data_IF_606484748251
#
_entry.id   IF_606484748251
#
_cell.length_a   1.000
_cell.length_b   1.000
_cell.length_c   1.000
_cell.angle_alpha   90.00
_cell.angle_beta   90.00
_cell.angle_gamma   90.00
#
_symmetry.space_group_name_H-M   'P 1'
#
loop_
_entity.id
_entity.type
_entity.pdbx_description
1 polymer ?
#
# COMPACT_ATOMS: atom_id res chain seq x y z
N UNK A 1 12.60 -1.87 -14.56
CA UNK A 1 11.88 -3.10 -14.54
C UNK A 1 13.08 -3.85 -15.48
N UNK A 2 13.42 -4.13 -16.92
CA UNK A 2 13.88 -4.41 -17.80
C UNK A 2 15.51 -4.59 -17.17
N UNK A 3 15.63 -3.18 -16.85
CA UNK A 3 17.02 -2.71 -16.82
C UNK A 3 17.52 -3.38 -15.65
N UNK A 4 16.44 -2.60 -14.81
CA UNK A 4 16.43 -3.47 -13.44
C UNK A 4 16.62 -4.78 -12.89
N UNK A 5 16.41 -6.03 -13.78
CA UNK A 5 16.00 -6.92 -13.85
C UNK A 5 17.61 -7.78 -13.96
N UNK A 6 18.19 -7.15 -15.27
CA UNK A 6 19.49 -7.18 -15.80
C UNK A 6 20.49 -6.84 -14.73
N UNK A 7 20.52 -5.84 -13.87
CA UNK A 7 21.20 -5.52 -13.02
C UNK A 7 21.08 -6.41 -11.98
N UNK A 8 20.12 -6.42 -11.51
CA UNK A 8 20.07 -7.61 -10.40
C UNK A 8 20.69 -8.77 -10.64
N UNK A 9 21.17 -9.27 -11.28
CA UNK A 9 21.69 -10.55 -11.64
C UNK A 9 23.68 -10.65 -11.28
N UNK A 10 23.73 -8.75 -11.24
CA UNK A 10 25.19 -8.76 -10.75
C UNK A 10 25.17 -8.14 -9.23
N UNK A 11 24.17 -7.81 -8.99
CA UNK A 11 23.86 -6.94 -7.39
C UNK A 11 23.27 -8.41 -6.10
N UNK A 12 23.92 -8.22 -4.77
CA UNK A 12 23.45 -9.13 -3.94
C UNK A 12 22.20 -8.30 -3.41
N UNK A 13 22.04 -7.08 -3.14
CA UNK A 13 20.91 -6.49 -2.81
C UNK A 13 19.79 -5.22 -3.60
N UNK A 14 19.11 -5.75 -4.08
CA UNK A 14 17.94 -5.06 -4.26
C UNK A 14 17.03 -4.05 -3.62
N UNK A 15 17.31 -2.59 -3.68
CA UNK A 15 16.75 -1.78 -3.36
C UNK A 15 15.72 -1.08 -3.56
N UNK A 16 14.53 -0.85 -3.04
CA UNK A 16 13.22 -0.34 -3.37
C UNK A 16 13.37 0.68 -2.82
N UNK A 17 13.68 1.73 -2.72
CA UNK A 17 14.16 3.54 -1.78
C UNK A 17 12.61 4.14 -1.90
N UNK A 18 12.23 4.31 -3.26
CA UNK A 18 11.01 5.34 -3.40
C UNK A 18 9.96 4.68 -3.94
N UNK A 19 9.03 5.57 -4.05
CA UNK A 19 7.47 5.32 -4.76
C UNK A 19 6.27 4.85 -3.82
N UNK A 20 5.51 3.87 -5.06
CA UNK A 20 4.58 2.56 -4.23
C UNK A 20 3.89 2.16 -5.48
N UNK A 21 2.92 1.63 -5.26
CA UNK A 21 2.04 0.63 -6.39
C UNK A 21 1.13 0.97 -7.29
N UNK A 22 2.59 2.76 -7.82
CA UNK A 22 1.52 3.03 -8.92
C UNK A 22 1.80 2.83 -10.10
N UNK A 23 2.99 2.19 -10.47
CA UNK A 23 3.73 1.61 -11.78
C UNK A 23 3.99 0.52 -11.25
N UNK A 24 3.84 -0.54 -12.18
CA UNK A 24 3.75 -1.56 -12.65
C UNK A 24 4.96 -2.31 -12.95
N UNK A 25 6.37 -3.13 -12.95
CA UNK A 25 6.77 -3.96 -13.82
C UNK A 25 6.97 -5.13 -14.35
N UNK A 26 6.97 -5.68 -15.48
CA UNK A 26 7.04 -7.18 -15.70
C UNK A 26 8.02 -8.08 -16.04
N UNK A 27 8.17 -9.07 -15.67
CA UNK A 27 9.22 -10.15 -16.24
C UNK A 27 8.66 -11.08 -16.20
N UNK A 28 9.33 -11.74 -17.60
CA UNK A 28 9.38 -12.99 -18.12
C UNK A 28 10.20 -14.01 -17.64
N UNK A 29 10.08 -15.25 -16.90
CA UNK A 29 11.33 -16.13 -16.22
C UNK A 29 10.96 -17.46 -16.32
N UNK A 30 11.36 -18.33 -17.37
CA UNK A 30 11.19 -19.47 -17.91
C UNK A 30 10.05 -20.01 -18.33
N UNK A 31 9.48 -18.59 -19.63
CA UNK A 31 8.01 -18.90 -20.10
C UNK A 31 6.96 -17.93 -19.10
N UNK A 32 6.93 -17.69 -17.60
CA UNK A 32 6.35 -17.00 -16.62
C UNK A 32 6.48 -15.94 -16.73
N UNK A 33 4.97 -15.34 -16.92
CA UNK A 33 5.08 -13.66 -16.67
C UNK A 33 4.67 -13.43 -14.89
N UNK A 34 5.86 -12.78 -14.45
CA UNK A 34 5.11 -12.07 -12.94
C UNK A 34 5.29 -10.53 -13.23
N UNK A 35 4.02 -10.02 -12.84
CA UNK A 35 3.86 -8.69 -12.86
C UNK A 35 4.28 -7.91 -11.47
N UNK A 36 4.57 -7.08 -11.14
CA UNK A 36 4.99 -6.23 -9.89
C UNK A 36 4.72 -4.63 -9.97
N UNK A 37 3.91 -4.51 -8.51
CA UNK A 37 3.98 -2.95 -8.23
C UNK A 37 4.92 -2.87 -7.02
N UNK A 38 5.13 -3.69 -6.20
CA UNK A 38 5.54 -3.19 -4.56
C UNK A 38 7.07 -4.35 -4.52
N UNK A 39 7.28 -5.20 -4.85
CA UNK A 39 7.99 -6.19 -4.67
C UNK A 39 9.20 -6.09 -6.16
N UNK A 40 10.40 -5.83 -6.00
CA UNK A 40 11.84 -5.74 -6.20
C UNK A 40 11.71 -7.11 -7.48
N UNK A 41 12.50 -6.77 -8.58
CA UNK A 41 12.57 -7.43 -9.69
C UNK A 41 13.27 -8.72 -9.13
N UNK A 42 14.40 -8.60 -8.25
CA UNK A 42 15.28 -9.22 -7.90
C UNK A 42 14.67 -10.67 -6.93
N UNK A 43 13.50 -10.54 -6.71
CA UNK A 43 12.78 -11.36 -5.69
C UNK A 43 12.78 -12.89 -6.40
N UNK A 44 13.18 -13.02 -7.83
CA UNK A 44 12.75 -14.49 -8.47
C UNK A 44 14.36 -14.84 -8.43
N UNK A 45 15.31 -13.89 -7.89
CA UNK A 45 16.71 -14.94 -7.67
C UNK A 45 16.98 -14.97 -6.19
N UNK A 46 16.65 -16.38 -5.97
CA UNK A 46 16.66 -17.01 -4.78
C UNK A 46 18.31 -16.11 -3.79
N UNK A 47 19.35 -15.95 -4.20
CA UNK A 47 20.30 -15.97 -3.88
C UNK A 47 20.48 -14.10 -3.60
N UNK A 48 19.66 -13.44 -3.80
CA UNK A 48 19.94 -11.82 -3.65
C UNK A 48 18.64 -11.69 -2.52
N UNK A 49 19.11 -10.69 -1.78
CA UNK A 49 18.29 -10.05 -0.73
C UNK A 49 17.31 -8.21 -1.51
N UNK A 50 16.17 -9.02 -1.43
CA UNK A 50 14.87 -7.69 -1.86
C UNK A 50 14.69 -7.12 -0.55
N UNK A 51 14.95 -5.60 -0.66
CA UNK A 51 14.35 -4.54 0.29
C UNK A 51 12.98 -3.33 -0.25
N UNK A 52 12.23 -3.57 0.15
CA UNK A 52 11.63 -2.48 0.31
C UNK A 52 11.58 -1.57 1.53
N UNK A 53 12.44 -0.14 0.95
CA UNK A 53 12.70 0.64 2.18
C UNK A 53 11.72 1.54 2.70
N UNK A 54 12.46 2.66 3.40
CA UNK A 54 11.76 3.36 4.14
C UNK A 54 10.72 4.87 3.62
N UNK A 55 11.44 4.57 2.34
CA UNK A 55 10.90 5.72 1.18
C UNK A 55 10.06 5.30 0.55
N UNK A 56 9.41 4.26 0.50
CA UNK A 56 8.81 3.15 0.11
C UNK A 56 7.18 3.68 0.78
N UNK A 57 5.90 4.13 -0.05
CA UNK A 57 4.57 4.01 0.78
C UNK A 57 4.10 2.52 0.08
N UNK A 58 3.82 1.99 1.39
CA UNK A 58 3.28 0.54 0.83
C UNK A 58 1.85 0.29 0.95
N UNK A 59 0.71 -0.37 0.21
CA UNK A 59 -0.44 -0.71 -0.07
C UNK A 59 -0.59 -2.13 0.65
N UNK A 60 -0.44 -2.55 1.32
CA UNK A 60 -0.28 -4.12 2.16
C UNK A 60 -1.08 -5.17 1.29
N UNK A 61 -2.21 -4.60 1.19
CA UNK A 61 -3.09 -5.52 0.35
C UNK A 61 -2.52 -5.89 -0.96
N UNK A 62 -1.92 -4.62 -1.67
CA UNK A 62 -1.08 -5.46 -3.18
C UNK A 62 0.09 -5.89 -2.69
N UNK A 63 0.95 -5.61 -1.80
CA UNK A 63 2.29 -6.47 -1.33
C UNK A 63 1.49 -8.09 -1.07
N UNK A 64 0.63 -8.39 0.00
CA UNK A 64 0.34 -9.71 -0.01
C UNK A 64 -0.21 -10.58 -1.00
N UNK A 65 -0.86 -9.57 -2.22
CA UNK A 65 -1.14 -10.29 -3.48
C UNK A 65 -0.45 -10.50 -4.10
N UNK A 66 1.07 -10.16 -4.16
CA UNK A 66 2.00 -10.35 -4.71
C UNK A 66 2.90 -11.51 -3.94
N UNK A 67 2.93 -11.48 -2.70
CA UNK A 67 3.81 -12.52 -2.25
C UNK A 67 3.15 -13.43 -2.57
N UNK A 68 1.66 -13.72 -2.07
CA UNK A 68 0.25 -14.99 -2.73
C UNK A 68 1.07 -15.46 -3.93
N UNK A 69 0.91 -14.51 -5.30
CA UNK A 69 1.16 -14.96 -6.13
C UNK A 69 2.48 -15.59 -6.55
N UNK A 70 3.55 -15.06 -6.03
CA UNK A 70 4.59 -15.70 -6.38
C UNK A 70 5.04 -16.97 -5.14
N UNK A 71 4.20 -17.29 -3.90
CA UNK A 71 3.88 -18.64 -3.51
C UNK A 71 3.40 -19.46 -4.23
N UNK A 72 2.31 -19.26 -5.04
CA UNK A 72 1.54 -20.29 -5.87
C UNK A 72 2.40 -20.20 -7.11
N UNK A 73 3.24 -19.23 -7.68
CA UNK A 73 4.14 -19.97 -8.39
C UNK A 73 5.45 -21.13 -8.05
N UNK A 74 6.03 -21.08 -6.56
CA UNK A 74 6.60 -22.35 -6.48
C UNK A 74 8.13 -21.22 -6.12
N UNK A 75 7.86 -19.71 -6.36
CA UNK A 75 8.73 -18.67 -5.87
C UNK A 75 9.21 -18.24 -4.10
N UNK A 76 9.79 -18.37 -3.78
CA UNK A 76 10.34 -18.21 -2.43
C UNK A 76 10.38 -17.13 -2.51
N UNK A 77 9.62 -16.13 -1.33
CA UNK A 77 9.62 -14.70 -0.95
C UNK A 77 11.01 -14.72 0.36
N UNK A 78 11.24 -15.81 0.73
CA UNK A 78 12.25 -15.40 2.21
C UNK A 78 13.51 -14.66 2.36
N UNK A 79 13.74 -14.27 1.16
CA UNK A 79 14.33 -13.18 0.73
C UNK A 79 14.10 -11.89 0.59
N UNK A 80 12.73 -11.75 0.64
CA UNK A 80 12.10 -10.39 1.07
C UNK A 80 12.07 -9.70 2.25
N UNK A 81 12.85 -8.02 2.20
CA UNK A 81 12.50 -7.58 3.19
C UNK A 81 12.55 -6.29 3.16
N UNK A 82 10.89 -5.93 4.42
CA UNK A 82 10.19 -4.92 4.44
C UNK A 82 10.38 -3.71 5.31
N UNK A 83 10.68 -2.63 5.27
CA UNK A 83 11.04 -1.84 6.03
C UNK A 83 10.07 -1.29 6.97
N UNK A 84 10.43 -1.78 8.54
CA UNK A 84 9.86 -1.25 9.69
C UNK A 84 9.23 0.08 9.69
N UNK A 85 9.73 1.05 8.91
CA UNK A 85 9.74 2.61 8.85
C UNK A 85 9.17 2.78 7.75
N UNK A 86 8.93 1.79 6.54
CA UNK A 86 7.91 2.13 5.48
C UNK A 86 6.56 2.66 6.31
N UNK A 87 6.15 3.88 4.96
CA UNK A 87 3.89 4.02 5.25
C UNK A 87 3.61 3.15 4.64
N UNK A 88 2.32 2.81 5.57
CA UNK A 88 1.26 2.53 5.30
C UNK A 88 -0.06 3.62 4.29
N UNK A 89 -0.22 2.70 2.81
CA UNK A 89 -1.42 3.68 2.07
C UNK A 89 -2.49 3.21 2.96
N UNK A 90 -3.10 3.45 3.12
CA UNK A 90 -4.30 3.45 3.99
C UNK A 90 -5.68 3.22 3.21
N UNK A 91 -6.81 3.17 3.63
CA UNK A 91 -8.00 2.91 2.52
C UNK A 91 -8.63 4.39 2.40
N UNK A 92 -8.32 5.34 3.90
CA UNK A 92 -9.16 6.96 3.34
C UNK A 92 -8.11 7.23 2.38
N UNK A 93 -7.04 7.26 1.77
CA UNK A 93 -5.56 7.79 1.26
C UNK A 93 -6.14 7.47 -0.06
N UNK A 94 -6.99 6.23 -0.64
CA UNK A 94 -6.93 6.40 -1.90
C UNK A 94 -8.52 6.70 -1.95
N UNK A 95 -9.33 6.84 -1.23
CA UNK A 95 -10.99 8.02 -1.02
C UNK A 95 -10.11 9.32 -1.64
N UNK A 96 -9.55 9.70 -0.90
CA UNK A 96 -9.04 11.42 -0.58
C UNK A 96 -8.63 11.50 -2.60
N UNK A 97 -7.84 10.71 -2.55
CA UNK A 97 -6.93 11.06 -4.24
C UNK A 97 -7.98 10.84 -5.25
N UNK A 98 -8.92 9.42 -4.94
CA UNK A 98 -9.87 9.51 -6.00
C UNK A 98 -10.73 10.83 -6.09
N UNK A 99 -11.48 11.57 -4.66
CA UNK A 99 -11.96 12.62 -4.36
C UNK A 99 -11.55 13.78 -5.26
N UNK A 100 -9.80 14.50 -4.94
CA UNK A 100 -9.19 15.26 -5.35
C UNK A 100 -9.04 15.02 -6.99
N UNK A 101 -8.79 14.76 -7.99
CA UNK A 101 -8.68 13.73 -8.93
C UNK A 101 -10.44 14.25 -9.80
N UNK A 102 -11.29 13.83 -8.94
CA UNK A 102 -12.68 14.00 -9.22
C UNK A 102 -13.08 15.44 -9.23
N UNK A 103 -12.19 16.56 -8.26
CA UNK A 103 -13.20 17.68 -7.75
C UNK A 103 -11.89 18.90 -8.56
N UNK A 104 -11.22 18.10 -9.07
CA UNK A 104 -9.86 19.21 -10.24
C UNK A 104 -10.82 18.81 -11.85
N UNK A 105 -11.65 17.93 -12.22
CA UNK A 105 -12.38 18.02 -13.39
C UNK A 105 -10.81 17.89 -14.58
N UNK A 106 -11.44 19.05 -14.92
CA UNK A 106 -10.41 19.17 -16.44
C UNK A 106 -9.26 19.49 -16.18
N UNK A 107 -8.73 19.93 -14.81
CA UNK A 107 -7.56 20.15 -14.22
C UNK A 107 -6.90 19.21 -13.19
N UNK A 108 -7.56 17.95 -13.83
CA UNK A 108 -6.82 16.28 -12.70
C UNK A 108 -5.49 16.45 -13.40
N UNK A 109 -4.91 15.92 -12.55
CA UNK A 109 -3.37 15.57 -12.46
C UNK A 109 -3.04 14.83 -13.08
N UNK A 110 -3.93 13.49 -13.15
CA UNK A 110 -3.89 12.45 -14.02
C UNK A 110 -3.21 10.95 -12.90
N UNK A 111 -3.69 11.34 -11.45
CA UNK A 111 -2.99 10.33 -10.41
C UNK A 111 -3.65 9.00 -10.97
N UNK A 112 -2.99 7.71 -10.04
CA UNK A 112 -3.39 6.77 -10.67
C UNK A 112 -4.08 6.40 -9.37
N UNK A 113 -4.34 7.58 -8.78
CA UNK A 113 -6.01 6.92 -7.52
C UNK A 113 -5.75 5.69 -6.63
N UNK A 114 -4.26 5.73 -6.37
CA UNK A 114 -4.31 4.63 -5.78
C UNK A 114 -3.33 4.77 -4.34
N UNK A 115 -4.25 6.33 -3.84
CA UNK A 115 -3.45 7.06 -2.66
C UNK A 115 -2.26 6.98 -2.27
N UNK A 116 -1.04 7.27 -3.18
CA UNK A 116 -0.04 7.62 -2.77
C UNK A 116 0.94 9.34 -2.78
N UNK A 117 0.13 10.05 -3.53
CA UNK A 117 0.03 11.45 -3.14
C UNK A 117 -0.27 11.72 -1.80
N UNK A 118 -1.74 11.45 -1.36
CA UNK A 118 -1.95 11.63 -0.02
C UNK A 118 -1.14 10.67 1.45
N UNK A 119 -0.74 9.99 1.00
CA UNK A 119 -0.10 8.48 1.79
C UNK A 119 1.37 9.78 2.33
N UNK A 120 1.55 10.18 1.04
CA UNK A 120 2.91 11.05 1.59
C UNK A 120 2.78 12.30 1.95
N UNK A 121 1.73 13.05 1.83
CA UNK A 121 1.48 14.10 2.36
C UNK A 121 1.37 13.99 3.97
N UNK A 122 0.78 12.55 4.65
CA UNK A 122 0.88 12.12 5.95
C UNK A 122 1.79 11.61 6.10
N UNK A 123 2.77 11.16 5.88
CA UNK A 123 4.00 11.23 6.20
C UNK A 123 4.82 12.60 6.49
N UNK A 124 4.44 13.30 5.41
CA UNK A 124 5.25 14.92 5.87
C UNK A 124 4.49 15.70 6.69
N UNK A 125 3.14 15.30 7.23
CA UNK A 125 2.28 15.73 8.18
C UNK A 125 2.78 15.06 9.43
N UNK A 126 3.58 14.38 9.79
CA UNK A 126 3.53 12.94 10.67
C UNK A 126 2.74 12.51 11.26
N UNK A 127 1.09 12.42 10.42
CA UNK A 127 0.36 11.80 10.99
C UNK A 127 0.07 10.13 10.16
N UNK A 128 1.67 10.04 9.30
CA UNK A 128 1.13 8.69 8.89
C UNK A 128 1.71 7.46 9.49
N UNK A 129 1.05 6.05 9.31
CA UNK A 129 0.76 4.83 9.89
C UNK A 129 2.26 4.28 9.57
N UNK A 130 2.95 3.69 9.81
CA UNK A 130 4.30 2.91 9.56
C UNK A 130 3.65 1.15 9.79
N UNK A 131 4.77 0.63 8.86
CA UNK A 131 4.62 -1.25 8.93
C UNK A 131 4.71 -1.56 10.36
N UNK A 132 5.48 -1.01 11.07
CA UNK A 132 5.41 -1.49 12.16
C UNK A 132 4.49 -1.56 13.05
N UNK A 133 3.69 -0.48 12.91
CA UNK A 133 2.32 -0.35 13.99
C UNK A 133 1.25 -0.82 13.46
N UNK A 134 1.73 -2.22 12.67
CA UNK A 134 0.66 -3.24 12.70
C UNK A 134 0.58 -4.14 13.47
N UNK A 135 2.05 -4.14 14.05
CA UNK A 135 2.32 -5.41 15.18
C UNK A 135 1.69 -5.04 16.62
N UNK A 136 1.10 -4.13 16.71
CA UNK A 136 0.66 -3.52 17.77
C UNK A 136 -1.08 -2.76 17.49
N UNK A 137 -1.66 -3.70 18.18
CA UNK A 137 -3.23 -3.14 17.52
C UNK A 137 -3.54 -1.87 18.74
N UNK A 138 -3.27 -1.66 19.60
CA UNK A 138 -3.88 -0.24 20.07
C UNK A 138 -2.88 0.97 19.80
N UNK A 139 -1.87 0.54 19.37
CA UNK A 139 -0.54 2.11 18.14
C UNK A 139 -1.67 2.03 17.35
N UNK A 140 -1.71 0.99 16.80
CA UNK A 140 -2.37 1.39 15.26
C UNK A 140 -3.60 2.06 15.34
N UNK A 141 -4.25 1.65 16.17
CA UNK A 141 -5.86 1.83 16.79
C UNK A 141 -6.09 3.49 17.01
N UNK A 142 -4.57 4.11 17.85
CA UNK A 142 -4.58 5.28 18.41
C UNK A 142 -4.30 6.29 17.15
N UNK A 143 -3.18 5.87 16.24
CA UNK A 143 -2.35 6.62 15.03
C UNK A 143 -4.07 6.29 13.89
N UNK A 144 -4.20 5.78 13.85
CA UNK A 144 -5.32 5.66 12.67
C UNK A 144 -6.58 6.75 13.07
N UNK A 145 -6.91 6.81 14.25
CA UNK A 145 -8.38 7.17 15.13
C UNK A 145 -7.43 9.05 14.69
N UNK A 146 -6.44 9.42 15.37
CA UNK A 146 -5.60 10.56 15.26
C UNK A 146 -5.30 11.08 13.95
N UNK A 147 -5.09 10.45 12.40
CA UNK A 147 -4.55 10.60 10.80
C UNK A 147 -6.22 10.57 10.68
N UNK A 148 -7.49 10.10 10.68
CA UNK A 148 -8.88 10.70 10.44
C UNK A 148 -9.03 11.48 10.96
N UNK A 149 -9.12 11.94 12.07
CA UNK A 149 -9.39 13.22 12.66
C UNK A 149 -9.70 14.60 11.26
N UNK A 150 -8.15 14.52 11.57
CA UNK A 150 -8.20 16.24 10.28
C UNK A 150 -9.06 16.18 8.97
N UNK A 151 -9.31 14.38 8.73
CA UNK A 151 -9.70 14.20 6.89
C UNK A 151 -11.33 14.16 6.98
N UNK A 152 -12.09 13.64 8.40
CA UNK A 152 -13.74 13.66 8.67
C UNK A 152 -14.32 14.90 7.96
N UNK A 153 -14.06 16.11 7.63
CA UNK A 153 -14.72 16.70 7.35
C UNK A 153 -14.52 16.70 5.51
N UNK A 154 -13.70 16.58 4.89
CA UNK A 154 -13.09 15.92 3.39
C UNK A 154 -13.92 14.71 3.06
N UNK A 155 -13.47 13.68 4.22
CA UNK A 155 -14.78 12.70 3.88
C UNK A 155 -16.01 12.69 3.81
N UNK A 156 -16.52 13.49 4.79
CA UNK A 156 -17.97 13.69 4.65
C UNK A 156 -18.79 14.48 3.41
N UNK A 157 -17.89 15.05 3.33
CA UNK A 157 -18.38 15.86 1.63
C UNK A 157 -18.58 14.54 0.46
N UNK A 158 -17.38 13.95 0.56
CA UNK A 158 -17.21 12.62 -0.54
C UNK A 158 -18.12 12.00 -0.70
N UNK A 159 -18.91 11.96 0.85
CA UNK A 159 -19.98 10.49 1.12
C UNK A 159 -21.13 11.33 0.22
N UNK A 160 -21.71 12.47 0.41
CA UNK A 160 -22.84 13.21 0.59
C UNK A 160 -22.98 13.54 -1.41
N UNK A 161 -21.82 13.90 -1.98
CA UNK A 161 -21.51 13.96 -3.20
C UNK A 161 -21.54 12.28 -4.37
N UNK A 162 -20.86 11.41 -3.36
CA UNK A 162 -21.07 10.15 -3.78
C UNK A 162 -22.74 9.26 -3.74
N UNK A 163 -23.54 9.99 -2.83
CA UNK A 163 -24.71 9.63 -2.78
C UNK A 163 -25.90 10.50 -3.99
N UNK A 164 -25.17 11.45 -4.25
CA UNK A 164 -25.90 12.27 -4.99
C UNK A 164 -25.69 12.00 -6.43
N UNK A 165 -24.55 11.35 -6.87
CA UNK A 165 -24.31 11.19 -8.31
C UNK A 165 -24.80 9.51 -8.24
N UNK A 166 -25.12 8.86 -7.26
CA UNK A 166 -25.97 7.48 -7.16
C UNK A 166 -27.60 7.95 -7.70
N UNK A 167 -28.17 8.79 -7.02
CA UNK A 167 -29.57 9.16 -6.83
C UNK A 167 -29.62 10.21 -8.27
N UNK A 168 -28.79 10.49 -9.00
CA UNK A 168 -29.03 11.31 -10.47
C UNK A 168 -28.52 9.99 -11.55
N UNK A 169 -27.90 8.94 -11.24
CA UNK A 169 -27.66 7.88 -12.38
C UNK A 169 -28.79 6.65 -12.19
N UNK A 170 -30.08 6.77 -11.14
CA UNK A 170 -31.19 6.42 -11.06
C UNK A 170 -30.36 4.50 -10.62
N UNK A 171 -29.31 4.61 -9.99
CA UNK A 171 -29.06 3.53 -9.65
C UNK A 171 -29.26 3.62 -8.00
N UNK A 172 -30.96 3.22 -7.88
CA UNK A 172 -31.28 2.84 -7.26
C UNK A 172 -31.71 1.48 -6.20
N UNK A 173 -31.32 0.54 -7.18
CA UNK A 173 -30.99 -1.16 -6.56
C UNK A 173 -29.91 -1.52 -6.15
N UNK A 174 -29.15 -0.81 -5.35
CA UNK A 174 -28.36 -0.89 -4.21
C UNK A 174 -28.52 -0.34 -3.04
N UNK A 175 -28.88 0.82 -3.23
CA UNK A 175 -29.78 1.40 -2.28
C UNK A 175 -30.83 0.90 -1.20
N UNK A 176 -31.51 0.06 -1.73
CA UNK A 176 -32.55 -0.75 -1.45
C UNK A 176 -31.89 -1.62 -0.87
N UNK A 177 -31.12 -2.41 -0.86
CA UNK A 177 -30.33 -3.81 0.01
C UNK A 177 -29.74 -3.49 1.19
N UNK A 178 -28.82 -1.83 1.12
CA UNK A 178 -28.29 -1.33 2.13
C UNK A 178 -29.47 -0.92 3.45
N UNK A 179 -30.82 -0.36 2.96
CA UNK A 179 -31.41 0.43 3.83
C UNK A 179 -32.27 -0.53 4.28
N UNK A 180 -32.44 -2.05 4.72
CA UNK A 180 -33.21 -3.20 5.03
C UNK A 180 -32.96 -3.33 6.49
N UNK A 181 -31.75 -2.86 7.05
CA UNK A 181 -31.11 -2.55 8.56
C UNK A 181 -30.89 -1.05 8.79
N UNK A 182 -31.98 0.06 9.20
CA UNK A 182 -32.10 0.98 9.45
C UNK A 182 -31.14 1.76 9.88
N UNK A 183 -30.02 1.61 9.76
CA UNK A 183 -27.83 2.42 9.41
C UNK A 183 -27.97 3.00 8.65
N UNK A 184 -28.03 4.18 8.66
CA UNK A 184 -27.19 5.27 7.37
C UNK A 184 -25.96 4.24 7.61
N UNK A 185 -25.49 3.77 5.82
CA UNK A 185 -24.17 3.75 6.04
C UNK A 185 -23.15 4.92 6.18
N UNK A 186 -22.37 4.75 7.08
CA UNK A 186 -21.93 6.34 6.98
C UNK A 186 -20.51 5.79 6.41
N UNK A 187 -19.95 6.54 4.75
CA UNK A 187 -19.61 6.06 4.39
C UNK A 187 -17.40 6.41 4.79
N UNK A 188 -17.30 6.63 6.06
CA UNK A 188 -16.76 6.92 6.75
C UNK A 188 -15.69 5.35 6.74
N UNK A 189 -14.48 5.39 6.68
CA UNK A 189 -14.11 4.00 6.88
C UNK A 189 -14.66 3.58 8.28
N UNK A 190 -14.84 2.35 8.34
CA UNK A 190 -15.05 1.83 10.21
C UNK A 190 -13.62 1.54 10.70
N UNK A 191 -13.21 2.30 11.50
CA UNK A 191 -12.40 2.61 12.61
C UNK A 191 -11.79 1.25 12.87
N UNK A 192 -12.68 0.45 13.44
CA UNK A 192 -13.21 -1.31 14.02
C UNK A 192 -12.34 -2.15 12.77
N UNK A 193 -13.34 -2.06 11.89
CA UNK A 193 -13.04 -3.05 10.56
C UNK A 193 -11.71 -2.81 9.94
N UNK A 194 -11.37 -1.69 9.89
CA UNK A 194 -9.88 -1.07 9.26
C UNK A 194 -8.81 -1.81 10.21
N UNK A 195 -8.80 -1.74 12.32
CA UNK A 195 -8.07 -2.04 13.02
C UNK A 195 -7.61 -3.40 12.51
N UNK A 196 -8.84 -4.41 12.53
CA UNK A 196 -8.92 -5.44 12.42
C UNK A 196 -8.47 -6.07 11.30
N UNK A 197 -8.78 -5.71 9.95
CA UNK A 197 -7.93 -5.99 8.56
C UNK A 197 -6.62 -5.85 8.79
N UNK A 198 -6.00 -4.62 9.10
CA UNK A 198 -4.68 -4.41 9.31
C UNK A 198 -3.62 -4.52 10.33
N UNK A 199 -4.52 -4.88 11.44
CA UNK A 199 -3.57 -6.52 12.20
C UNK A 199 -3.48 -7.79 12.07
N UNK A 200 -4.51 -7.92 11.03
CA UNK A 200 -4.15 -9.58 10.55
C UNK A 200 -3.34 -9.21 9.19
N UNK A 201 -2.91 -7.85 8.21
CA UNK A 201 -2.16 -8.19 7.52
C UNK A 201 -0.87 -7.58 7.91
N UNK A 202 -0.57 -7.18 9.43
CA UNK A 202 0.40 -7.24 10.38
C UNK A 202 1.26 -8.84 10.50
N UNK A 203 -0.16 -9.48 11.09
CA UNK A 203 0.57 -11.25 11.27
C UNK A 203 1.26 -11.69 10.27
N UNK A 204 0.75 -11.24 8.96
CA UNK A 204 1.35 -11.77 7.56
C UNK A 204 2.16 -11.09 7.04
N UNK A 205 2.63 -10.20 7.25
CA UNK A 205 3.93 -9.37 7.19
C UNK A 205 4.62 -9.41 8.00
N UNK A 206 4.81 -9.79 8.99
CA UNK A 206 5.35 -10.39 10.15
C UNK A 206 7.36 -10.59 9.88
N UNK A 207 6.89 -11.77 8.76
CA UNK A 207 7.92 -12.12 8.65
C UNK A 207 9.31 -11.77 7.36
N UNK A 208 8.26 -10.61 7.17
CA UNK A 208 9.25 -9.83 6.32
C UNK A 208 10.07 -8.79 6.64
N UNK A 209 9.50 -7.88 7.77
CA UNK A 209 9.68 -6.78 8.82
C UNK A 209 11.10 -6.87 9.15
N UNK A 210 11.53 -5.53 8.73
CA UNK A 210 12.96 -5.86 9.35
C UNK A 210 13.35 -4.33 9.20
N UNK A 211 14.63 -3.97 9.85
CA UNK A 211 15.43 -2.74 9.98
C UNK A 211 16.20 -2.58 8.65
N UNK A 212 15.71 -1.93 7.55
CA UNK A 212 16.50 -2.28 6.29
C UNK A 212 16.98 -0.89 6.32
N UNK A 213 17.10 -0.36 7.13
CA UNK A 213 18.08 1.16 7.20
C UNK A 213 19.88 0.31 7.83
N UNK A 214 19.72 -0.85 8.71
CA UNK A 214 20.67 -0.97 9.26
C UNK A 214 21.31 -1.88 7.54
N UNK A 215 20.42 -3.08 7.68
CA UNK A 215 20.42 -4.18 6.39
C UNK A 215 21.48 -3.43 5.38
N UNK A 216 20.81 -2.65 4.60
CA UNK A 216 21.55 -1.96 3.74
C UNK A 216 22.93 -1.03 4.30
N UNK A 217 23.28 -0.45 5.33
CA UNK A 217 24.17 -0.16 5.61
C UNK A 217 25.37 -1.22 6.03
N UNK A 218 25.01 -2.23 6.69
CA UNK A 218 25.80 -3.53 6.97
C UNK A 218 26.29 -3.96 5.39
N UNK A 219 25.29 -4.12 4.18
CA UNK A 219 25.43 -4.54 3.13
C UNK A 219 26.87 -3.48 2.27
N UNK A 220 26.40 -2.42 2.41
CA UNK A 220 27.50 -1.76 1.92
C UNK A 220 28.74 -1.44 2.71
N UNK A 221 28.82 -1.43 4.22
CA UNK A 221 30.21 -1.46 5.13
C UNK A 221 30.86 -3.06 4.76
N UNK A 222 30.17 -3.86 4.28
CA UNK A 222 30.81 -5.41 3.98
C UNK A 222 31.01 -5.33 2.48
N UNK A 223 31.61 -4.25 1.55
CA UNK A 223 31.40 -4.56 -0.06
C UNK A 223 30.50 -4.96 -0.39
N UNK A 224 29.24 -5.22 0.22
CA UNK A 224 28.23 -5.82 -1.13
C UNK A 224 27.44 -4.74 -1.83
N UNK A 225 27.53 -4.67 -3.17
CA UNK A 225 27.30 -4.57 -4.35
C UNK A 225 25.85 -5.16 -4.84
#
# INVERSE_FOLDING_TARGET
>A
GKITDLLAERATTIVRFQGGNNAGHTIVRGGETFAFHLIPSGILHSDKTCVIGNGVVVDPRVLLSEIDGLKRAGVSVANLKLSANAHLIMPYHVLLDTASETKLGKNSIGTTRRGIGPAYADKALRLGIRVQDLLDEKILRTKIRAALEPKQQALRELSVQRRKRRKEAGDESKAASEGSMGGVVDPRPDLHAMVEEHVNYGHRLEPHIADTAKLCWDALDGGET
#
